data_IF_079461641485
#
_entry.id   IF_079461641485
#
_cell.length_a   1.000
_cell.length_b   1.000
_cell.length_c   1.000
_cell.angle_alpha   90.00
_cell.angle_beta   90.00
_cell.angle_gamma   90.00
#
_symmetry.space_group_name_H-M   'P 1'
#
loop_
_entity.id
_entity.type
_entity.pdbx_description
1 polymer ?
#
# COMPACT_ATOMS: atom_id res chain seq x y z
N UNK A 1 9.01 -22.51 0.69
CA UNK A 1 8.37 -21.30 -0.07
C UNK A 1 8.64 -19.70 0.43
N UNK A 2 9.03 -18.87 -0.31
CA UNK A 2 9.79 -17.56 0.25
C UNK A 2 8.56 -16.67 0.32
N UNK A 3 8.57 -15.99 1.49
CA UNK A 3 7.62 -15.13 1.71
C UNK A 3 7.40 -14.23 0.80
N UNK A 4 6.17 -13.62 0.37
CA UNK A 4 5.61 -12.48 -0.23
C UNK A 4 6.04 -11.51 0.36
N UNK A 5 6.18 -10.16 -0.35
CA UNK A 5 6.68 -8.91 0.41
C UNK A 5 5.80 -7.82 0.14
N UNK A 6 5.59 -7.00 1.36
CA UNK A 6 4.33 -6.30 1.70
C UNK A 6 4.89 -5.14 2.30
N UNK A 7 5.16 -4.13 1.48
CA UNK A 7 5.59 -2.77 1.89
C UNK A 7 4.34 -1.86 1.78
N UNK A 8 4.57 -1.40 3.45
CA UNK A 8 3.39 -0.20 4.30
C UNK A 8 4.09 0.75 3.82
N UNK A 9 3.22 2.10 3.35
CA UNK A 9 3.97 3.23 3.56
C UNK A 9 2.44 4.15 3.96
N UNK A 10 3.07 4.47 5.74
CA UNK A 10 2.19 5.17 6.26
C UNK A 10 2.52 5.97 7.21
N UNK A 11 2.61 7.54 7.31
CA UNK A 11 3.19 8.51 7.62
C UNK A 11 2.88 8.34 9.16
N UNK A 12 1.86 7.76 9.81
CA UNK A 12 1.48 7.62 11.49
C UNK A 12 2.10 6.26 12.02
N UNK A 13 3.04 6.93 12.95
CA UNK A 13 4.07 5.59 13.05
C UNK A 13 2.97 4.39 14.41
N UNK A 14 1.80 4.72 14.67
CA UNK A 14 1.22 3.92 15.33
C UNK A 14 0.35 3.45 14.40
N UNK A 15 -0.12 3.57 13.41
CA UNK A 15 -0.60 3.20 12.05
C UNK A 15 0.66 1.98 11.63
N UNK A 16 1.61 2.39 11.16
CA UNK A 16 1.89 1.60 10.66
C UNK A 16 2.51 0.44 11.02
N UNK A 17 2.57 0.31 12.54
CA UNK A 17 3.44 -0.73 13.60
C UNK A 17 1.65 -1.60 14.01
N UNK A 18 0.52 -1.24 13.87
CA UNK A 18 -0.45 -2.11 13.59
C UNK A 18 -0.53 -2.60 12.31
N UNK A 19 -0.57 -1.80 11.31
CA UNK A 19 -0.40 -2.67 10.07
C UNK A 19 0.91 -3.90 9.83
N UNK A 20 1.59 -3.40 10.30
CA UNK A 20 3.07 -4.11 10.49
C UNK A 20 2.08 -5.55 11.13
N UNK A 21 1.84 -5.25 12.36
CA UNK A 21 1.60 -6.83 13.34
C UNK A 21 0.62 -7.18 12.56
N UNK A 22 -0.28 -6.78 11.82
CA UNK A 22 -2.06 -7.44 11.50
C UNK A 22 -1.02 -7.94 10.11
N UNK A 23 -0.66 -7.59 9.25
CA UNK A 23 -0.39 -8.29 8.42
C UNK A 23 0.69 -9.39 8.59
N UNK A 24 1.45 -9.86 9.61
CA UNK A 24 2.39 -10.60 9.59
C UNK A 24 1.42 -11.62 10.54
N UNK A 25 0.22 -11.57 11.56
CA UNK A 25 -1.16 -12.72 11.60
C UNK A 25 -1.66 -13.14 10.50
N UNK A 26 -1.81 -12.67 9.51
CA UNK A 26 -2.42 -12.84 8.46
C UNK A 26 -1.81 -13.99 7.66
N UNK A 27 -0.81 -13.79 7.55
CA UNK A 27 0.10 -15.21 6.70
C UNK A 27 1.58 -15.25 6.46
N UNK A 28 2.55 -15.40 5.71
CA UNK A 28 3.31 -16.03 6.02
C UNK A 28 4.21 -14.73 4.61
N UNK A 29 4.20 -13.22 5.61
CA UNK A 29 4.58 -11.94 4.42
C UNK A 29 6.01 -11.73 5.28
N UNK A 30 6.78 -10.91 4.36
CA UNK A 30 7.96 -10.36 4.90
C UNK A 30 7.33 -8.64 4.90
N UNK A 31 7.41 -7.86 5.72
CA UNK A 31 6.61 -6.71 5.66
C UNK A 31 7.69 -5.42 5.74
N UNK A 32 7.74 -4.46 4.89
CA UNK A 32 9.06 -3.25 5.41
C UNK A 32 7.93 -2.13 4.88
N UNK A 33 8.38 -1.09 5.85
CA UNK A 33 7.54 0.04 6.07
C UNK A 33 8.42 1.26 5.16
N UNK A 34 7.95 2.21 5.10
CA UNK A 34 8.33 3.53 4.81
C UNK A 34 7.21 4.15 5.12
N UNK A 35 7.07 5.75 5.67
CA UNK A 35 6.76 6.86 5.98
C UNK A 35 6.37 7.84 4.83
N UNK A 36 6.60 7.93 4.06
CA UNK A 36 6.51 8.61 3.03
C UNK A 36 6.51 7.90 1.18
N UNK A 37 5.93 8.82 0.13
CA UNK A 37 5.71 8.34 -0.95
C UNK A 37 7.42 8.12 -1.78
N UNK A 38 8.23 9.24 -1.29
CA UNK A 38 9.37 9.43 -1.65
C UNK A 38 10.36 7.94 -1.21
N UNK A 39 9.92 7.74 0.02
CA UNK A 39 10.96 6.87 0.40
C UNK A 39 10.17 5.75 0.47
N UNK A 40 9.11 5.19 0.05
CA UNK A 40 8.21 4.09 -1.12
C UNK A 40 9.02 3.93 -2.12
N UNK A 41 9.25 4.99 -2.97
CA UNK A 41 9.53 4.43 -4.11
C UNK A 41 11.14 4.39 -4.06
N UNK A 42 12.21 4.57 -3.11
CA UNK A 42 13.19 3.95 -2.60
C UNK A 42 13.38 2.62 -2.86
N UNK A 43 11.99 2.69 -1.52
CA UNK A 43 12.54 0.86 -0.69
C UNK A 43 11.98 0.23 -2.06
N UNK A 44 11.07 0.69 -2.68
CA UNK A 44 10.24 -0.42 -3.74
C UNK A 44 11.27 -0.66 -5.00
N UNK A 45 12.05 0.26 -5.39
CA UNK A 45 13.29 -0.26 -6.19
C UNK A 45 14.29 -0.65 -6.13
N UNK A 46 14.64 -1.09 -4.40
CA UNK A 46 15.86 -1.94 -4.01
C UNK A 46 15.10 -3.28 -3.69
N UNK A 47 14.05 -3.38 -3.30
CA UNK A 47 13.13 -4.83 -2.55
C UNK A 47 12.20 -5.12 -3.33
N UNK A 48 11.48 -4.74 -4.39
CA UNK A 48 10.58 -4.85 -5.37
C UNK A 48 9.85 -5.81 -4.75
N UNK A 49 8.57 -5.20 -3.72
CA UNK A 49 7.70 -5.83 -3.32
C UNK A 49 6.79 -6.49 -4.22
N UNK A 50 6.18 -7.37 -3.63
CA UNK A 50 4.98 -7.89 -4.40
C UNK A 50 3.71 -7.42 -4.19
N UNK A 51 3.15 -6.13 -3.38
CA UNK A 51 2.15 -5.65 -3.10
C UNK A 51 2.50 -4.76 -2.24
N UNK A 52 1.85 -3.31 -2.56
CA UNK A 52 2.47 -2.19 -1.91
C UNK A 52 0.64 -1.57 -1.39
N UNK A 53 1.06 -1.29 0.36
CA UNK A 53 -0.43 -0.78 0.84
C UNK A 53 0.43 0.67 0.85
N UNK A 54 -0.67 1.71 0.54
CA UNK A 54 0.17 2.93 0.01
C UNK A 54 -1.29 4.02 0.66
N UNK A 55 -1.12 4.95 1.96
CA UNK A 55 -1.59 5.95 2.28
C UNK A 55 -1.55 6.79 1.29
N UNK A 56 -2.49 7.68 1.11
CA UNK A 56 -2.64 8.38 0.34
C UNK A 56 -2.59 10.02 0.45
N UNK A 57 -2.70 9.97 1.22
CA UNK A 57 -2.21 11.34 2.39
C UNK A 57 -1.16 11.44 3.00
N UNK A 58 0.20 11.89 2.55
CA UNK A 58 1.46 12.13 3.47
C UNK A 58 1.94 13.43 2.74
N UNK A 59 2.95 13.88 4.30
CA UNK A 59 4.12 14.89 3.63
C UNK A 59 5.50 14.24 2.66
N UNK A 60 5.53 15.17 2.23
CA UNK A 60 6.74 15.37 1.35
C UNK A 60 6.29 14.65 -0.04
N UNK A 61 5.69 13.23 -0.57
CA UNK A 61 5.57 12.73 -1.54
C UNK A 61 4.24 12.01 -1.28
N UNK A 62 2.64 12.40 -1.57
CA UNK A 62 1.36 11.80 -1.12
C UNK A 62 1.39 10.33 -2.28
N UNK A 63 0.67 9.24 -1.24
CA UNK A 63 0.57 8.36 -2.32
C UNK A 63 0.07 8.40 -3.75
N UNK A 64 -0.64 9.26 -4.48
CA UNK A 64 -1.19 9.33 -5.55
C UNK A 64 -0.08 10.00 -6.58
N UNK A 65 0.93 10.60 -6.66
CA UNK A 65 1.99 10.57 -6.96
C UNK A 65 3.36 9.78 -7.26
N UNK A 66 2.73 8.66 -5.91
CA UNK A 66 4.20 8.04 -5.42
C UNK A 66 4.07 6.75 -6.22
N UNK A 67 1.89 6.54 -6.55
CA UNK A 67 1.40 5.51 -7.12
C UNK A 67 2.22 5.49 -8.91
N UNK A 68 1.54 6.94 -8.96
CA UNK A 68 1.70 7.33 -10.67
C UNK A 68 3.43 7.36 -11.11
N UNK A 69 4.26 7.44 -10.36
CA UNK A 69 5.67 7.53 -10.34
C UNK A 69 5.82 5.95 -11.10
N UNK A 70 5.42 5.03 -9.73
CA UNK A 70 5.72 3.84 -9.57
C UNK A 70 5.19 3.44 -10.87
N UNK A 71 3.84 3.60 -11.39
CA UNK A 71 3.50 3.18 -12.43
C UNK A 71 4.31 3.77 -14.20
N UNK A 72 5.31 4.65 -14.01
CA UNK A 72 5.94 4.92 -15.12
C UNK A 72 7.40 3.96 -15.40
N UNK A 73 7.61 3.24 -14.34
CA UNK A 73 8.58 2.07 -14.26
C UNK A 73 8.37 1.00 -14.91
N UNK A 74 9.47 -0.03 -15.63
CA UNK A 74 8.55 -1.36 -16.05
C UNK A 74 8.02 -2.04 -14.85
N UNK A 75 9.30 -2.03 -13.94
CA UNK A 75 8.76 -3.06 -12.85
C UNK A 75 7.77 -2.60 -11.93
N UNK A 76 7.48 -1.72 -12.14
CA UNK A 76 6.09 -1.04 -10.95
C UNK A 76 4.71 -0.27 -11.92
N UNK A 77 4.45 -1.02 -13.15
CA UNK A 77 3.42 -1.23 -14.11
C UNK A 77 2.45 -1.52 -13.61
N UNK A 78 2.80 -3.00 -12.96
CA UNK A 78 1.44 -4.05 -12.92
C UNK A 78 1.87 -4.26 -11.50
N UNK A 79 2.52 -3.62 -10.53
CA UNK A 79 2.78 -4.21 -9.10
C UNK A 79 1.31 -3.35 -8.44
N UNK A 80 0.34 -4.24 -7.88
CA UNK A 80 -0.74 -4.12 -7.04
C UNK A 80 -0.45 -3.25 -5.97
N UNK A 81 -1.24 -2.40 -5.84
CA UNK A 81 -1.53 -1.34 -4.78
C UNK A 81 -2.69 -0.86 -4.30
N UNK A 82 -2.54 -1.33 -3.10
CA UNK A 82 -3.99 -1.15 -1.99
C UNK A 82 -4.11 0.69 -1.74
N UNK A 83 -4.64 1.45 -1.81
CA UNK A 83 -4.85 2.50 -1.57
C UNK A 83 -5.64 2.70 0.15
N UNK A 84 -5.18 3.85 0.87
CA UNK A 84 -5.64 3.85 1.83
C UNK A 84 -6.18 5.28 2.21
N UNK A 85 -7.02 5.42 2.03
CA UNK A 85 -8.27 6.77 2.43
C UNK A 85 -8.18 7.25 3.54
N UNK A 86 -8.18 8.84 4.15
CA UNK A 86 -8.69 8.62 5.40
C UNK A 86 -10.46 9.32 5.35
N UNK A 87 -11.00 8.58 4.49
CA UNK A 87 -12.74 9.08 4.24
C UNK A 87 -12.93 8.21 2.42
N UNK A 88 -13.79 7.43 2.70
CA UNK A 88 -14.34 6.62 1.89
C UNK A 88 -15.51 7.39 0.91
N UNK A 89 -14.62 8.54 0.91
CA UNK A 89 -15.82 9.38 -0.43
C UNK A 89 -15.27 8.49 -1.71
N UNK A 90 -16.70 9.18 -2.60
CA UNK A 90 -16.49 8.86 -4.33
C UNK A 90 -15.20 9.33 -4.54
N UNK A 91 -14.84 10.55 -4.53
CA UNK A 91 -13.69 11.22 -5.27
C UNK A 91 -12.69 10.84 -4.88
N UNK A 92 -12.57 10.19 -3.39
CA UNK A 92 -10.91 9.57 -2.77
C UNK A 92 -10.55 8.42 -3.81
N UNK A 93 -12.13 7.63 -3.37
CA UNK A 93 -11.86 6.03 -5.01
C UNK A 93 -11.02 6.40 -6.11
N UNK A 94 -12.15 7.21 -6.61
CA UNK A 94 -11.73 7.46 -8.25
C UNK A 94 -10.43 8.27 -8.03
N UNK A 95 -10.07 8.84 -7.75
CA UNK A 95 -8.43 9.56 -7.68
C UNK A 95 -7.94 8.09 -6.87
N UNK A 96 -7.83 7.46 -6.09
CA UNK A 96 -6.93 6.20 -6.18
C UNK A 96 -6.66 5.44 -7.68
N UNK A 97 -7.93 5.18 -8.09
CA UNK A 97 -7.78 4.14 -9.59
C UNK A 97 -7.25 5.13 -10.66
N UNK A 98 -7.97 6.29 -10.60
CA UNK A 98 -6.93 6.97 -11.60
C UNK A 98 -6.07 7.55 -11.60
N UNK A 99 -4.71 6.91 -10.27
CA UNK A 99 -3.55 7.16 -10.21
C UNK A 99 -3.20 5.73 -10.10
N UNK A 100 -3.88 4.72 -10.68
CA UNK A 100 -3.15 3.64 -10.85
C UNK A 100 -3.27 2.36 -9.58
N UNK A 101 -3.98 2.84 -8.64
CA UNK A 101 -4.41 2.05 -7.84
C UNK A 101 -5.17 0.54 -8.23
N UNK A 102 -5.12 -0.46 -7.30
CA UNK A 102 -5.54 -1.90 -7.75
C UNK A 102 -6.95 -1.79 -6.74
N UNK A 103 -7.05 -1.37 -5.55
CA UNK A 103 -7.93 -1.16 -4.86
C UNK A 103 -7.75 0.05 -3.81
N UNK A 104 -8.62 -0.18 -2.66
CA UNK A 104 -8.40 0.68 -1.76
C UNK A 104 -9.56 0.67 -0.31
N UNK A 105 -9.08 1.01 1.12
CA UNK A 105 -9.67 0.60 2.50
C UNK A 105 -9.71 2.23 2.70
N UNK A 106 -10.96 2.66 3.59
CA UNK A 106 -10.99 3.64 4.24
C UNK A 106 -10.17 3.16 5.22
N UNK A 107 -9.77 4.37 6.01
CA UNK A 107 -9.00 4.81 7.69
C UNK A 107 -9.98 4.91 8.49
N UNK A 108 -10.28 5.21 9.63
CA UNK A 108 -9.62 3.82 9.74
C UNK A 108 -9.84 2.35 9.34
N UNK A 109 -9.18 1.41 9.90
CA UNK A 109 -9.29 -0.05 9.06
C UNK A 109 -10.58 -0.53 10.25
N UNK A 110 -11.72 -0.72 9.84
CA UNK A 110 -12.68 -1.25 11.04
C UNK A 110 -12.78 -2.51 10.86
N UNK A 111 -12.29 -3.60 9.92
CA UNK A 111 -12.51 -5.33 9.98
C UNK A 111 -11.23 -4.94 8.96
N UNK A 112 -10.26 -6.13 9.80
CA UNK A 112 -9.04 -6.40 9.05
C UNK A 112 -9.30 -7.72 8.40
N UNK A 113 -10.35 -8.19 8.58
CA UNK A 113 -10.50 -9.81 7.53
C UNK A 113 -10.90 -9.20 5.97
N UNK A 114 -11.84 -7.58 5.52
CA UNK A 114 -11.68 -7.03 4.33
C UNK A 114 -10.30 -6.71 3.74
N UNK A 115 -9.32 -6.35 4.72
CA UNK A 115 -7.98 -5.73 4.30
C UNK A 115 -7.26 -7.30 3.95
N UNK A 116 -7.31 -8.43 4.64
CA UNK A 116 -7.22 -9.93 4.23
C UNK A 116 -7.24 -10.27 2.80
N UNK A 117 -8.39 -10.40 2.82
CA UNK A 117 -9.41 -10.96 1.41
C UNK A 117 -8.57 -9.77 0.52
N UNK A 118 -8.29 -8.75 0.18
CA UNK A 118 -7.93 -8.16 -0.95
C UNK A 118 -6.40 -8.25 -0.72
N UNK A 119 -5.42 -8.65 0.18
CA UNK A 119 -4.25 -9.05 0.05
C UNK A 119 -4.46 -9.85 -0.51
N UNK A 120 -5.24 -10.97 -0.03
CA UNK A 120 -4.76 -12.30 -0.70
C UNK A 120 -5.15 -11.93 -2.27
N UNK A 121 -6.05 -11.98 -2.46
CA UNK A 121 -6.64 -12.07 -3.90
C UNK A 121 -5.54 -11.11 -4.60
N UNK A 122 -5.07 -10.15 -4.53
CA UNK A 122 -3.81 -9.07 -5.31
C UNK A 122 -2.39 -10.28 -5.32
N UNK A 123 -2.25 -10.85 -4.37
CA UNK A 123 -1.05 -12.11 -3.93
C UNK A 123 -1.20 -13.37 -4.61
N UNK A 124 -2.75 -13.66 -5.28
CA UNK A 124 -2.94 -14.71 -5.66
C UNK A 124 -2.20 -14.67 -7.71
#
# INVERSE_FOLDING_TARGET
>A
MEAKKILVVEDNEDTREILLYRLKSMGNYEVLLASNGKEALEMATQSRPDLIIMDLKMPVMNGWEATKALRQTEWGKDLPVIALTAQAMERDEEKALSAGCNDYIAKPIMDYAVLKKKVEKLLT
#
